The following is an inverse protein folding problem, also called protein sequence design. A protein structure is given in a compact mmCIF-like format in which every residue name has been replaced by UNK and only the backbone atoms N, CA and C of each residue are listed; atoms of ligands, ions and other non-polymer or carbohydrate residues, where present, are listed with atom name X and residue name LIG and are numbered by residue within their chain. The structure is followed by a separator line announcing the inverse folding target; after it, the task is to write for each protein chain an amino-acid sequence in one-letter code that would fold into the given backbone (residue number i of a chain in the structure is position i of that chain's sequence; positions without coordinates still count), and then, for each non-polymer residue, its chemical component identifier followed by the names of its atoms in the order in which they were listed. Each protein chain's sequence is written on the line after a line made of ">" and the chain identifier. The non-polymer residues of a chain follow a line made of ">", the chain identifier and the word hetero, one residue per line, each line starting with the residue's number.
data_IF_275668496006
#
_entry.id   IF_275668496006
#
_cell.length_a   1.000
_cell.length_b   1.000
_cell.length_c   1.000
_cell.angle_alpha   90.00
_cell.angle_beta   90.00
_cell.angle_gamma   90.00
#
_symmetry.space_group_name_H-M   'P 1'
#
loop_
_entity.id
_entity.type
_entity.pdbx_description
1 polymer ?
#
# COMPACT_ATOMS: atom_id res chain seq x y z
N UNK A 1 -14.12 24.22 -20.44
CA UNK A 1 -13.84 22.86 -20.31
C UNK A 1 -12.82 22.64 -19.11
N UNK A 2 -14.31 22.13 -17.81
CA UNK A 2 -14.00 21.73 -16.42
C UNK A 2 -13.29 20.78 -16.88
N UNK A 3 -11.73 20.65 -16.54
CA UNK A 3 -11.28 19.12 -16.09
C UNK A 3 -11.90 18.82 -14.95
N UNK A 4 -12.52 17.59 -15.28
CA UNK A 4 -12.64 16.46 -14.46
C UNK A 4 -12.38 16.25 -13.18
N UNK A 5 -12.09 15.91 -11.67
CA UNK A 5 -11.37 16.32 -10.93
C UNK A 5 -10.73 14.75 -10.55
N UNK A 6 -9.72 14.99 -10.97
CA UNK A 6 -9.02 13.34 -10.52
C UNK A 6 -9.54 13.34 -9.08
N UNK A 7 -9.02 11.73 -8.62
CA UNK A 7 -9.98 11.41 -7.39
C UNK A 7 -8.45 11.46 -6.36
N UNK A 8 -7.60 11.34 -6.85
CA UNK A 8 -6.01 10.98 -6.70
C UNK A 8 -5.55 12.57 -5.69
N UNK A 9 -5.93 13.75 -6.80
CA UNK A 9 -5.73 15.49 -6.34
C UNK A 9 -7.14 15.66 -5.38
N UNK A 10 -7.85 15.33 -5.29
CA UNK A 10 -9.00 15.36 -4.43
C UNK A 10 -7.96 14.90 -2.96
N UNK A 11 -7.95 13.34 -3.08
CA UNK A 11 -7.22 12.77 -1.60
C UNK A 11 -6.53 13.75 -1.39
N UNK A 12 -5.36 13.98 -1.93
CA UNK A 12 -4.35 15.04 -1.84
C UNK A 12 -4.66 15.73 -1.13
N UNK A 13 -5.22 17.15 -1.56
CA UNK A 13 -6.05 17.77 -1.33
C UNK A 13 -6.45 17.58 0.34
N UNK A 14 -7.55 16.98 0.45
CA UNK A 14 -8.20 16.46 1.69
C UNK A 14 -7.30 16.09 2.90
N UNK A 15 -5.97 15.59 2.50
CA UNK A 15 -5.15 15.41 3.58
C UNK A 15 -4.65 16.32 3.80
N UNK A 16 -3.86 17.42 3.07
CA UNK A 16 -3.65 18.51 3.37
C UNK A 16 -4.61 18.84 4.56
N UNK A 17 -5.86 19.76 4.19
CA UNK A 17 -6.74 20.07 4.78
C UNK A 17 -7.00 19.32 6.31
N UNK A 18 -7.02 18.43 6.32
CA UNK A 18 -6.39 17.57 7.54
C UNK A 18 -5.49 17.75 8.00
N UNK A 19 -4.22 18.06 8.02
CA UNK A 19 -3.06 18.31 8.06
C UNK A 19 -2.56 19.90 8.98
N UNK A 20 -3.29 20.68 7.60
CA UNK A 20 -2.60 22.03 7.93
C UNK A 20 -4.01 23.13 7.95
N UNK A 21 -5.11 22.94 8.19
CA UNK A 21 -5.77 23.51 8.49
C UNK A 21 -6.62 22.98 9.80
N UNK A 22 -7.65 21.72 9.58
CA UNK A 22 -8.19 20.99 10.62
C UNK A 22 -7.14 21.18 11.99
N UNK A 23 -6.07 20.27 11.76
CA UNK A 23 -5.51 19.41 12.89
C UNK A 23 -4.83 20.71 13.94
N UNK A 24 -5.01 22.09 13.33
CA UNK A 24 -4.33 23.31 14.52
C UNK A 24 -5.72 23.66 15.46
N UNK A 25 -6.73 23.64 14.40
CA UNK A 25 -7.70 24.20 15.02
C UNK A 25 -8.65 23.35 15.75
N UNK A 26 -8.19 21.83 16.19
CA UNK A 26 -8.86 20.37 16.94
C UNK A 26 -8.19 21.27 18.38
N UNK A 27 -9.06 20.73 19.06
CA UNK A 27 -8.52 20.30 20.89
C UNK A 27 -7.85 19.32 20.47
N UNK A 28 -6.71 19.11 21.50
CA UNK A 28 -5.62 18.13 21.59
C UNK A 28 -6.28 17.06 21.96
N UNK A 29 -7.47 16.41 22.67
CA UNK A 29 -8.25 14.83 22.54
C UNK A 29 -8.16 14.20 21.15
N UNK A 30 -8.35 15.72 20.12
CA UNK A 30 -8.84 14.81 18.65
C UNK A 30 -7.54 15.18 17.53
N UNK A 31 -6.41 15.49 18.36
CA UNK A 31 -5.22 15.54 17.28
C UNK A 31 -4.80 14.01 17.10
N UNK A 32 -5.02 13.19 17.60
CA UNK A 32 -4.41 11.87 16.72
C UNK A 32 -5.40 11.27 16.06
N UNK A 33 -6.91 11.35 16.72
CA UNK A 33 -7.99 11.31 15.32
C UNK A 33 -7.74 11.78 14.27
N UNK A 34 -7.25 12.96 14.05
CA UNK A 34 -7.02 13.97 13.09
C UNK A 34 -5.96 13.58 12.55
N UNK A 35 -4.81 12.92 12.91
CA UNK A 35 -3.40 12.36 12.23
C UNK A 35 -4.01 10.99 11.29
N UNK A 36 -4.84 10.17 12.66
CA UNK A 36 -4.71 8.93 11.93
C UNK A 36 -5.95 8.81 10.77
N UNK A 37 -6.42 9.95 10.70
CA UNK A 37 -7.49 9.99 9.11
C UNK A 37 -6.67 10.31 7.63
N UNK A 38 -6.10 11.24 8.19
CA UNK A 38 -4.53 11.96 7.37
C UNK A 38 -3.39 10.66 6.61
N UNK A 39 -3.07 9.90 8.04
CA UNK A 39 -2.27 8.62 7.60
C UNK A 39 -3.33 7.37 6.73
N UNK A 40 -4.57 7.01 6.93
CA UNK A 40 -5.31 7.10 6.25
C UNK A 40 -5.33 6.84 4.75
N UNK A 41 -6.23 8.63 4.13
CA UNK A 41 -5.42 9.02 3.06
C UNK A 41 -4.83 8.61 2.55
N UNK A 42 -3.61 8.82 3.24
CA UNK A 42 -1.96 8.49 2.66
C UNK A 42 -1.82 7.41 1.97
N UNK A 43 -1.74 6.25 3.09
CA UNK A 43 -2.34 4.54 2.52
C UNK A 43 -3.22 4.76 1.25
N UNK A 44 -4.54 4.84 1.14
CA UNK A 44 -5.70 4.99 0.00
C UNK A 44 -4.96 5.44 -1.12
N UNK A 45 -3.75 6.59 -1.18
CA UNK A 45 -3.16 7.50 -2.18
C UNK A 45 -2.12 6.42 -2.84
N UNK A 46 -1.07 5.55 -2.03
CA UNK A 46 -0.50 4.77 -2.00
C UNK A 46 -0.91 3.22 -3.09
N UNK A 47 -1.98 3.08 -2.59
CA UNK A 47 -2.51 1.96 -2.72
C UNK A 47 -3.47 1.77 -4.36
N UNK A 48 -3.58 3.40 -4.59
CA UNK A 48 -3.95 3.62 -5.79
C UNK A 48 -2.75 3.65 -6.74
N UNK A 49 -1.62 4.20 -5.91
CA UNK A 49 -0.46 3.98 -7.42
C UNK A 49 0.41 2.70 -7.29
N UNK A 50 0.67 1.77 -6.25
CA UNK A 50 0.57 0.12 -5.87
C UNK A 50 0.81 -0.21 -7.13
N UNK A 51 1.60 -0.20 -8.16
CA UNK A 51 1.13 -1.53 -9.22
C UNK A 51 1.84 -2.97 -8.10
N UNK A 52 0.71 -4.11 -8.11
CA UNK A 52 0.81 -5.22 -7.90
C UNK A 52 1.02 -5.87 -8.65
N UNK A 53 1.75 -7.28 -8.83
CA UNK A 53 1.53 -7.98 -10.04
C UNK A 53 0.43 -8.71 -10.07
N UNK A 54 -0.32 -9.25 -11.29
CA UNK A 54 -0.97 -10.23 -11.13
C UNK A 54 -1.06 -11.37 -10.35
N UNK A 55 -1.45 -11.18 -9.18
CA UNK A 55 -1.29 -12.54 -8.43
C UNK A 55 -2.11 -13.55 -8.77
N UNK A 56 -1.84 -14.61 -8.68
CA UNK A 56 -2.45 -16.23 -8.93
C UNK A 56 -3.50 -16.13 -7.72
N UNK A 57 -4.40 -17.00 -7.60
CA UNK A 57 -5.18 -17.49 -6.42
C UNK A 57 -4.32 -17.88 -5.26
N UNK A 58 -4.21 -16.32 -4.34
CA UNK A 58 -3.28 -16.98 -3.24
C UNK A 58 -3.65 -17.95 -2.66
N UNK A 59 -4.65 -18.71 -2.06
CA UNK A 59 -5.02 -19.64 -1.29
C UNK A 59 -4.80 -21.23 -2.15
N UNK A 60 -4.86 -21.06 -3.54
CA UNK A 60 -4.12 -22.44 -4.44
C UNK A 60 -2.49 -22.42 -4.27
N UNK A 61 -2.16 -20.93 -4.62
CA UNK A 61 -0.48 -20.74 -4.78
C UNK A 61 0.17 -21.31 -3.36
N UNK A 62 -0.65 -21.22 -2.00
CA UNK A 62 -0.29 -20.97 -0.49
C UNK A 62 -0.51 -22.59 -0.47
N UNK A 63 -1.44 -23.39 -1.08
CA UNK A 63 -1.50 -24.94 -0.76
C UNK A 63 -0.69 -25.47 -1.35
N UNK A 64 -0.12 -25.48 -3.13
CA UNK A 64 0.83 -26.04 -3.71
C UNK A 64 2.14 -25.89 -2.89
N UNK A 65 2.51 -24.56 -2.33
CA UNK A 65 3.58 -24.06 -2.17
C UNK A 65 3.95 -25.41 -0.18
N UNK A 66 2.78 -25.53 0.16
CA UNK A 66 2.80 -26.29 1.56
C UNK A 66 2.96 -28.03 1.13
N UNK A 67 2.90 -28.25 -0.39
CA UNK A 67 2.71 -29.41 -0.53
C UNK A 67 3.92 -29.87 -1.10
N UNK A 68 5.18 -28.72 -1.28
CA UNK A 68 6.44 -28.93 -1.48
C UNK A 68 6.68 -28.31 -2.95
N UNK A 69 5.40 -28.33 -3.96
CA UNK A 69 5.30 -28.11 -5.42
C UNK A 69 6.65 -26.75 -6.00
N UNK A 70 6.70 -26.04 -5.29
CA UNK A 70 7.63 -25.17 -5.12
C UNK A 70 8.80 -24.87 -4.17
N UNK A 71 9.11 -26.35 -3.52
CA UNK A 71 10.56 -26.62 -3.14
C UNK A 71 11.84 -25.87 -3.72
N UNK A 72 13.09 -25.49 -3.00
CA UNK A 72 14.03 -25.46 -3.49
C UNK A 72 14.43 -26.83 -4.59
N UNK A 73 14.68 -26.48 -5.73
CA UNK A 73 15.45 -27.89 -6.63
C UNK A 73 13.89 -27.72 -7.62
N UNK A 74 12.96 -27.56 -7.11
CA UNK A 74 12.01 -27.70 -8.07
C UNK A 74 11.75 -26.87 -9.30
N UNK A 75 11.35 -27.21 -10.90
CA UNK A 75 11.31 -26.29 -11.45
C UNK A 75 10.74 -24.55 -11.51
N UNK A 76 9.54 -24.69 -10.22
CA UNK A 76 8.99 -23.42 -10.38
C UNK A 76 9.35 -22.55 -8.89
N UNK A 77 10.35 -23.37 -8.16
CA UNK A 77 11.24 -22.26 -7.14
C UNK A 77 11.06 -21.38 -7.14
N UNK A 78 12.57 -20.79 -8.48
CA UNK A 78 12.59 -19.26 -8.61
C UNK A 78 12.02 -18.64 -9.10
N UNK A 79 10.46 -18.85 -9.89
CA UNK A 79 9.61 -17.96 -10.54
C UNK A 79 8.46 -17.78 -9.31
N UNK A 80 8.14 -18.40 -8.70
CA UNK A 80 7.40 -18.69 -7.06
C UNK A 80 7.90 -17.45 -6.05
N UNK A 81 9.29 -18.20 -6.07
CA UNK A 81 10.05 -17.00 -5.38
C UNK A 81 10.08 -15.55 -5.75
N UNK A 82 10.36 -15.40 -7.04
CA UNK A 82 10.40 -13.58 -7.49
C UNK A 82 9.20 -13.29 -7.39
N UNK A 83 8.23 -13.82 -8.03
CA UNK A 83 6.45 -13.37 -7.99
C UNK A 83 6.18 -12.74 -6.29
N UNK A 84 6.79 -13.77 -5.31
CA UNK A 84 6.54 -13.43 -3.92
C UNK A 84 7.28 -12.61 -3.37
N UNK A 85 8.35 -12.18 -4.16
CA UNK A 85 9.37 -11.17 -3.49
C UNK A 85 8.41 -9.65 -4.12
N UNK A 86 8.34 -9.81 -5.60
CA UNK A 86 7.73 -8.43 -5.90
C UNK A 86 6.65 -8.47 -5.43
N UNK A 87 5.50 -9.10 -5.26
CA UNK A 87 4.59 -8.86 -4.54
C UNK A 87 4.47 -8.07 -3.54
N UNK A 88 5.72 -8.30 -2.24
CA UNK A 88 5.81 -8.36 -1.14
C UNK A 88 6.67 -6.91 -1.04
N UNK A 89 7.73 -6.75 -1.50
CA UNK A 89 7.65 -5.48 -2.18
C UNK A 89 6.28 -3.90 -2.12
N UNK A 90 5.26 -4.13 -3.64
CA UNK A 90 4.67 -3.61 -3.74
C UNK A 90 3.55 -3.37 -2.45
N UNK A 91 3.42 -4.67 -1.56
CA UNK A 91 2.32 -4.20 -0.22
C UNK A 91 3.37 -3.13 0.71
N UNK A 92 4.49 -3.60 0.67
CA UNK A 92 5.52 -3.18 1.66
C UNK A 92 5.99 -1.11 1.03
N UNK A 93 5.67 -1.28 -0.16
CA UNK A 93 5.46 0.10 -0.32
C UNK A 93 4.46 1.32 -0.11
N UNK A 94 3.31 0.41 0.08
CA UNK A 94 2.03 1.12 0.30
C UNK A 94 2.07 1.26 2.27
N UNK A 95 2.58 0.19 2.59
CA UNK A 95 2.16 0.30 4.05
C UNK A 95 3.84 0.43 5.05
N UNK A 96 4.55 0.10 4.08
CA UNK A 96 5.76 0.09 5.02
C UNK A 96 6.79 0.83 4.03
N UNK A 97 6.95 2.45 3.69
CA UNK A 97 8.01 2.23 2.36
C UNK A 97 9.38 2.59 3.01
N UNK A 98 9.36 2.66 4.63
CA UNK A 98 10.46 2.76 5.42
C UNK A 98 11.34 1.79 5.08
N UNK A 99 10.92 0.51 5.50
CA UNK A 99 11.70 -0.65 5.20
C UNK A 99 11.97 -1.12 4.19
N UNK A 100 11.63 -0.70 2.95
CA UNK A 100 12.42 -0.17 1.63
C UNK A 100 13.12 0.65 1.43
N UNK A 101 13.43 1.21 2.50
CA UNK A 101 14.49 2.45 2.36
C UNK A 101 14.29 3.61 1.58
N UNK A 102 12.96 4.09 1.95
CA UNK A 102 12.21 5.15 0.89
C UNK A 102 12.37 6.08 2.10
N UNK A 103 13.03 7.74 1.79
CA UNK A 103 12.81 8.24 2.61
C UNK A 103 11.20 9.03 2.83
N UNK A 104 10.25 8.58 3.65
CA UNK A 104 8.97 9.28 3.75
C UNK A 104 8.68 11.22 3.83
#
# INVERSE_FOLDING_TARGET
>A
MLEEPDGADLLATARDVVLLEILPALPPEKAMAARMVAAAIALALRERDAVAPPMPDLAALAAAIREGEHDPGTPHHDATAALLRDYARARAAVSAPKALGATG
#
